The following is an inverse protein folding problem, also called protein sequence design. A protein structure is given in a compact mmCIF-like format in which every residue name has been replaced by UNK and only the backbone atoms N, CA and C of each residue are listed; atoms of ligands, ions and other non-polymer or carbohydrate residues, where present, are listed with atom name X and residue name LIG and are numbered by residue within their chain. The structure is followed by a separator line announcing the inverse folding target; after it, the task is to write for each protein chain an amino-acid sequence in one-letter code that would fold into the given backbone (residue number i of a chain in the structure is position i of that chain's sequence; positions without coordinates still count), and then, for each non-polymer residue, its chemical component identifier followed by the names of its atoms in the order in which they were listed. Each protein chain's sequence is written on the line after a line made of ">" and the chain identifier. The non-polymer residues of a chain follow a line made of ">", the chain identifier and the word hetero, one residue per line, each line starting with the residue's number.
data_IF_110813020151
#
_entry.id   IF_110813020151
#
_cell.length_a   1.000
_cell.length_b   1.000
_cell.length_c   1.000
_cell.angle_alpha   90.00
_cell.angle_beta   90.00
_cell.angle_gamma   90.00
#
_symmetry.space_group_name_H-M   'P 1'
#
loop_
_entity.id
_entity.type
_entity.pdbx_description
1 polymer ?
#
# COMPACT_ATOMS: atom_id res chain seq x y z
N UNK A 1 -19.98 -1.63 -12.70
CA UNK A 1 -19.06 -2.13 -11.53
C UNK A 1 -17.86 -1.07 -10.90
N UNK A 2 -17.67 -0.71 -9.88
CA UNK A 2 -17.10 0.00 -9.51
C UNK A 2 -15.66 -0.86 -9.27
N UNK A 3 -14.44 0.23 -9.78
CA UNK A 3 -13.44 -0.75 -10.01
C UNK A 3 -12.51 -0.41 -8.34
N UNK A 4 -12.23 -1.81 -8.23
CA UNK A 4 -10.98 -0.79 -6.71
C UNK A 4 -10.71 0.16 -6.89
N UNK A 5 -10.10 0.69 -8.08
CA UNK A 5 -9.95 2.13 -8.76
C UNK A 5 -10.52 3.27 -8.16
N UNK A 6 -11.71 2.81 -8.16
CA UNK A 6 -12.57 3.98 -7.73
C UNK A 6 -12.95 4.09 -6.25
N UNK A 7 -12.85 3.08 -5.56
CA UNK A 7 -13.00 3.11 -4.16
C UNK A 7 -11.52 3.32 -3.74
N UNK A 8 -10.68 2.80 -4.18
CA UNK A 8 -9.16 3.75 -4.37
C UNK A 8 -9.12 4.97 -4.43
N UNK A 9 -9.48 6.15 -5.59
CA UNK A 9 -9.86 7.06 -5.24
C UNK A 9 -10.55 8.08 -4.80
N UNK A 10 -11.69 7.47 -3.97
CA UNK A 10 -12.60 8.13 -2.87
C UNK A 10 -11.91 8.37 -1.82
N UNK A 11 -11.12 7.20 -1.61
CA UNK A 11 -10.19 6.74 -0.14
C UNK A 11 -8.76 8.03 -0.49
N UNK A 12 -8.69 8.05 -1.96
CA UNK A 12 -6.97 8.95 -2.18
C UNK A 12 -7.30 10.37 -1.75
N UNK A 13 -8.80 11.06 -2.51
CA UNK A 13 -8.88 12.58 -2.06
C UNK A 13 -8.97 12.97 -0.55
N UNK A 14 -9.38 12.22 0.50
CA UNK A 14 -9.34 13.36 1.70
C UNK A 14 -8.32 12.10 2.41
N UNK A 15 -7.47 11.44 2.55
CA UNK A 15 -6.55 10.42 3.19
C UNK A 15 -5.36 10.08 2.82
N UNK A 16 -5.20 10.38 1.39
CA UNK A 16 -4.07 10.38 0.87
C UNK A 16 -2.39 10.32 1.44
N UNK A 17 -2.14 10.28 3.19
CA UNK A 17 -1.13 10.63 3.78
C UNK A 17 -0.73 9.01 4.18
N UNK A 18 0.35 8.66 4.26
CA UNK A 18 0.86 7.44 4.63
C UNK A 18 0.44 7.46 6.70
N UNK A 19 -0.16 6.34 6.72
CA UNK A 19 -0.90 5.92 8.16
C UNK A 19 -0.02 4.83 8.44
N UNK A 20 0.39 5.69 9.95
CA UNK A 20 1.31 4.54 10.67
C UNK A 20 1.20 4.81 12.14
N UNK A 21 -0.74 4.18 12.31
CA UNK A 21 -0.97 4.12 13.41
C UNK A 21 -0.80 3.44 14.49
N UNK A 22 0.15 3.01 16.01
CA UNK A 22 0.23 1.85 16.81
C UNK A 22 -0.96 1.25 17.30
N UNK A 23 -1.74 1.41 17.26
CA UNK A 23 -2.99 1.12 17.50
C UNK A 23 -3.63 -0.02 16.58
N UNK A 24 -2.71 0.33 15.16
CA UNK A 24 -3.60 -0.65 14.28
C UNK A 24 -3.17 -1.84 13.80
N UNK A 25 -3.92 -2.90 14.31
CA UNK A 25 -3.44 -4.16 13.75
C UNK A 25 -2.97 -4.41 12.65
N UNK A 26 -3.19 -3.78 11.47
CA UNK A 26 -2.45 -4.11 10.07
C UNK A 26 -1.38 -3.50 9.83
N UNK A 27 -0.89 -2.64 10.43
CA UNK A 27 0.20 -1.76 11.03
C UNK A 27 0.36 -0.40 9.71
N UNK A 28 1.57 -0.13 9.42
CA UNK A 28 1.93 1.00 8.00
C UNK A 28 1.20 0.35 6.85
N UNK A 29 0.30 1.31 6.62
CA UNK A 29 -0.26 1.25 5.43
C UNK A 29 -0.51 2.72 4.75
N UNK A 30 -0.55 2.34 3.33
CA UNK A 30 -0.37 3.44 2.27
C UNK A 30 -1.19 2.79 1.20
N UNK A 31 -2.38 3.70 0.39
CA UNK A 31 -3.11 3.47 -0.50
C UNK A 31 -3.39 1.94 -0.42
N UNK A 32 -3.90 1.87 0.97
CA UNK A 32 -4.92 0.65 0.89
C UNK A 32 -3.74 -0.31 1.07
N UNK A 33 -2.86 -0.51 0.60
CA UNK A 33 -1.42 -1.90 0.96
C UNK A 33 -0.83 -1.69 2.05
N UNK A 34 -0.93 -2.73 2.85
CA UNK A 34 -0.31 -2.52 3.95
C UNK A 34 1.21 -3.41 3.91
N UNK A 35 2.36 -3.07 4.92
CA UNK A 35 4.01 -3.37 5.23
C UNK A 35 3.72 -4.99 4.76
N UNK A 36 2.57 -5.83 5.29
CA UNK A 36 2.47 -6.93 5.40
C UNK A 36 2.18 -7.37 4.01
N UNK A 37 1.19 -6.92 3.16
CA UNK A 37 0.95 -7.30 2.32
C UNK A 37 2.12 -7.47 0.91
N UNK A 38 2.96 -5.98 0.96
CA UNK A 38 4.13 -5.78 1.11
C UNK A 38 5.26 -6.77 1.20
N UNK A 39 5.62 -7.43 2.61
CA UNK A 39 6.59 -8.32 3.10
C UNK A 39 6.29 -9.84 1.99
N UNK A 40 4.34 -9.78 1.91
CA UNK A 40 4.20 -11.29 1.23
C UNK A 40 4.90 -11.66 0.15
N UNK A 41 4.39 -10.32 -0.58
CA UNK A 41 4.65 -10.29 -2.25
C UNK A 41 6.22 -10.31 -2.63
N UNK A 42 7.22 -10.38 -0.73
CA UNK A 42 8.58 -9.41 -1.29
C UNK A 42 8.53 -8.23 -2.19
N UNK A 43 7.99 -7.65 -2.29
CA UNK A 43 8.20 -6.17 -3.44
C UNK A 43 8.57 -5.38 -2.65
N UNK A 44 10.15 -5.17 -2.54
CA UNK A 44 11.05 -4.49 -2.45
C UNK A 44 11.18 -3.05 -3.98
N UNK A 45 10.56 -2.22 -3.15
CA UNK A 45 10.55 -0.27 -4.05
C UNK A 45 11.83 0.18 -3.65
N UNK A 46 12.53 -0.09 -2.59
CA UNK A 46 13.81 0.72 -2.95
C UNK A 46 14.94 0.21 -3.35
N UNK A 47 15.01 -1.11 -3.29
CA UNK A 47 16.12 -1.81 -3.76
C UNK A 47 17.02 -2.36 -3.35
N UNK A 48 17.05 -2.00 -1.80
CA UNK A 48 17.94 -2.38 -0.84
C UNK A 48 17.87 -4.08 -0.64
N UNK A 49 17.33 -5.11 -0.83
CA UNK A 49 16.95 -6.25 -0.13
C UNK A 49 16.07 -6.63 0.92
N UNK A 50 15.27 -5.20 1.20
CA UNK A 50 14.63 -5.47 2.19
C UNK A 50 12.85 -5.00 1.98
N UNK A 51 12.06 -5.06 2.76
CA UNK A 51 10.54 -4.90 2.73
C UNK A 51 10.18 -4.16 3.76
N UNK A 52 10.24 -2.78 3.98
CA UNK A 52 9.66 -2.11 4.90
C UNK A 52 9.08 -1.17 5.13
N UNK A 53 9.24 -0.06 5.87
CA UNK A 53 8.54 1.19 6.39
C UNK A 53 9.08 2.01 4.42
N UNK A 54 9.97 2.08 3.91
CA UNK A 54 10.73 2.73 3.30
C UNK A 54 10.35 2.12 1.84
N UNK A 55 9.77 1.13 1.58
CA UNK A 55 9.28 0.78 0.20
C UNK A 55 7.51 0.89 0.29
N UNK A 56 7.29 0.84 1.29
CA UNK A 56 5.67 1.45 1.49
C UNK A 56 5.52 3.14 1.29
N UNK A 57 6.89 3.73 1.70
CA UNK A 57 6.42 4.86 1.19
C UNK A 57 6.82 5.46 0.45
N UNK A 58 7.86 4.90 -0.48
CA UNK A 58 7.87 5.03 -1.85
C UNK A 58 6.91 4.19 -3.04
N UNK A 59 5.84 3.64 -2.25
CA UNK A 59 4.58 3.14 -3.36
C UNK A 59 3.88 4.30 -3.59
N UNK A 60 3.58 3.94 -5.27
CA UNK A 60 2.88 5.14 -6.05
C UNK A 60 1.61 4.82 -6.15
N UNK A 61 0.91 5.21 -6.38
CA UNK A 61 -1.00 5.08 -6.44
C UNK A 61 -1.14 3.62 -7.55
N UNK A 62 -0.11 3.90 -8.47
CA UNK A 62 -0.27 2.73 -10.07
C UNK A 62 0.50 1.60 -9.04
N UNK A 63 1.39 1.53 -8.32
CA UNK A 63 2.05 0.05 -7.75
C UNK A 63 0.82 -0.63 -7.12
N UNK A 64 0.61 0.46 -6.47
CA UNK A 64 -0.71 0.10 -5.37
C UNK A 64 -1.94 -0.43 -6.21
N UNK A 65 -2.40 -0.13 -7.13
CA UNK A 65 -3.24 -0.74 -8.12
C UNK A 65 -2.90 -2.12 -8.18
N UNK A 66 -1.84 -2.19 -9.12
CA UNK A 66 -0.80 -3.58 -9.47
C UNK A 66 -0.74 -5.02 -8.15
N UNK A 67 -0.30 -4.14 -7.19
CA UNK A 67 -0.21 -5.09 -5.97
C UNK A 67 -1.62 -5.70 -5.69
N UNK A 68 -2.91 -4.39 -5.61
CA UNK A 68 -4.18 -5.13 -5.20
C UNK A 68 -4.96 -5.92 -5.87
N UNK A 69 -4.13 -6.07 -7.77
CA UNK A 69 -4.64 -6.84 -8.26
C UNK A 69 -4.37 -8.18 -8.43
N UNK A 70 -2.71 -8.32 -7.84
CA UNK A 70 -2.03 -9.33 -7.46
C UNK A 70 -2.52 -10.48 -6.22
N UNK A 71 -3.27 -9.69 -5.66
CA UNK A 71 -4.02 -10.39 -4.30
C UNK A 71 -5.20 -10.70 -4.67
N UNK A 72 -5.42 -10.54 -5.41
CA UNK A 72 -7.32 -11.32 -5.83
C UNK A 72 -7.71 -11.85 -6.73
#
# INVERSE_FOLDING_TARGET
>A
MQTVTDIAKDILRTEGGFVNDPDDPGGPTKWGVTLKTLRRLRHDLTGDGRVDIADLRKLSPEQAIEIFVQDY
#
